data_IF_993607455151
#
_entry.id   IF_993607455151
#
_cell.length_a   1.000
_cell.length_b   1.000
_cell.length_c   1.000
_cell.angle_alpha   90.00
_cell.angle_beta   90.00
_cell.angle_gamma   90.00
#
_symmetry.space_group_name_H-M   'P 1'
#
loop_
_entity.id
_entity.type
_entity.pdbx_description
1 polymer ?
#
# COMPACT_ATOMS: atom_id res chain seq x y z
N UNK A 1 -11.55 0.91 0.41
CA UNK A 1 -10.23 1.23 1.67
C UNK A 1 -9.35 2.17 0.43
N UNK A 2 -8.53 2.91 0.58
CA UNK A 2 -7.84 3.80 -0.77
C UNK A 2 -6.51 3.99 0.48
N UNK A 3 -4.93 3.54 0.13
CA UNK A 3 -3.77 3.42 0.12
C UNK A 3 -2.82 4.26 -0.69
N UNK A 4 -1.87 5.04 -0.57
CA UNK A 4 -1.16 5.67 -1.07
C UNK A 4 0.23 5.79 -0.88
N UNK A 5 1.22 6.23 -1.46
CA UNK A 5 2.46 6.27 -0.72
C UNK A 5 3.57 7.09 -1.96
N UNK A 6 4.45 7.71 -1.21
CA UNK A 6 5.05 8.91 -2.38
C UNK A 6 6.36 9.04 -1.55
N UNK A 7 7.50 9.76 -2.61
CA UNK A 7 8.69 9.64 -1.91
C UNK A 7 9.34 11.44 -2.69
N UNK A 8 10.31 12.17 -1.86
CA UNK A 8 10.64 13.60 -2.93
C UNK A 8 11.96 12.75 -2.79
N UNK A 9 11.98 12.36 -4.13
CA UNK A 9 13.61 11.66 -4.48
C UNK A 9 13.70 10.58 -4.33
N UNK A 10 13.71 9.73 -4.78
CA UNK A 10 14.00 8.43 -4.84
C UNK A 10 15.08 7.73 -5.31
N UNK A 11 16.01 7.12 -3.84
CA UNK A 11 15.40 7.38 -2.46
C UNK A 11 15.47 8.63 -1.90
N UNK A 12 14.83 9.26 -0.90
CA UNK A 12 14.85 10.76 -0.23
C UNK A 12 13.44 10.29 1.26
N UNK A 13 13.50 11.24 1.31
CA UNK A 13 11.31 11.62 2.59
C UNK A 13 10.77 11.03 2.19
N UNK A 14 10.04 10.15 2.20
CA UNK A 14 8.76 9.82 2.01
C UNK A 14 7.86 9.79 2.59
N UNK A 15 6.61 9.47 2.63
CA UNK A 15 5.12 9.36 3.51
C UNK A 15 4.07 8.64 2.80
N UNK A 16 3.08 7.85 3.66
CA UNK A 16 2.15 7.08 3.26
C UNK A 16 1.08 7.64 4.10
N UNK A 17 -0.35 7.18 3.27
CA UNK A 17 -1.46 7.29 3.81
C UNK A 17 -2.58 6.01 3.85
N UNK A 18 -3.58 6.29 4.37
CA UNK A 18 -4.59 5.01 4.37
C UNK A 18 -5.69 5.69 4.83
N UNK A 19 -7.11 5.64 4.04
CA UNK A 19 -8.23 5.58 5.01
C UNK A 19 -9.22 5.03 4.32
N UNK A 20 -9.92 4.26 5.27
CA UNK A 20 -11.06 3.31 5.33
C UNK A 20 -12.49 3.74 5.40
N UNK A 21 -13.51 3.72 4.47
CA UNK A 21 -14.22 4.47 4.06
C UNK A 21 -15.57 3.34 4.07
N UNK A 22 -16.77 3.66 4.21
CA UNK A 22 -17.96 3.12 4.09
C UNK A 22 -19.11 4.09 3.95
N UNK A 23 -19.83 3.53 2.71
CA UNK A 23 -21.32 5.11 2.49
C UNK A 23 -20.96 6.48 3.05
N UNK A 24 -19.54 7.01 2.36
CA UNK A 24 -18.88 8.42 2.30
C UNK A 24 -18.42 8.55 3.40
N UNK A 25 -18.43 7.98 4.36
CA UNK A 25 -18.17 7.96 6.08
C UNK A 25 -16.74 7.66 6.48
N UNK A 26 -15.73 8.19 6.58
CA UNK A 26 -14.70 7.59 7.03
C UNK A 26 -14.58 7.39 8.18
N UNK A 27 -14.57 5.62 8.64
CA UNK A 27 -14.35 4.88 9.54
C UNK A 27 -13.10 4.66 10.38
N UNK A 28 -11.81 4.71 9.32
CA UNK A 28 -10.33 4.88 9.96
C UNK A 28 -9.25 5.47 8.93
N UNK A 29 -8.63 6.12 9.19
CA UNK A 29 -7.48 6.94 8.37
C UNK A 29 -6.28 6.85 9.62
N UNK A 30 -4.98 6.94 8.39
CA UNK A 30 -3.47 6.85 9.46
C UNK A 30 -2.86 7.34 8.44
N UNK A 31 -1.69 7.45 8.46
CA UNK A 31 -0.69 8.16 7.97
C UNK A 31 0.77 7.74 8.90
N UNK A 32 1.93 8.11 8.07
CA UNK A 32 3.42 8.15 8.46
C UNK A 32 4.29 8.50 7.77
N UNK A 33 5.75 8.75 7.94
CA UNK A 33 6.75 9.37 7.11
C UNK A 33 8.11 8.16 7.45
N UNK A 34 8.96 8.78 6.40
CA UNK A 34 10.30 8.11 6.95
C UNK A 34 11.48 8.69 5.93
N UNK A 35 12.41 9.52 7.14
CA UNK A 35 13.30 9.96 6.57
C UNK A 35 14.27 9.75 4.65
N UNK A 36 14.02 8.22 4.56
CA UNK A 36 15.20 7.90 3.66
C UNK A 36 14.52 6.28 3.17
N UNK A 37 13.79 6.58 2.10
CA UNK A 37 13.14 5.79 1.52
C UNK A 37 12.84 5.41 0.00
N UNK A 38 12.10 4.97 -0.32
CA UNK A 38 11.48 4.79 -1.91
C UNK A 38 9.97 4.84 -1.79
N UNK A 39 9.29 5.23 -3.15
CA UNK A 39 8.55 5.07 -3.58
C UNK A 39 7.69 3.75 -3.40
N UNK A 40 8.21 3.01 -3.79
CA UNK A 40 7.49 1.33 -3.84
C UNK A 40 7.58 1.17 -2.09
N UNK A 41 8.47 1.27 -1.75
CA UNK A 41 8.21 1.15 0.18
C UNK A 41 7.36 1.79 0.51
N UNK A 42 7.16 2.85 0.09
CA UNK A 42 5.59 3.73 0.84
C UNK A 42 4.42 2.91 0.80
N UNK A 43 4.71 2.89 -0.85
CA UNK A 43 3.09 2.18 -1.17
C UNK A 43 2.83 0.93 -0.97
N UNK A 44 3.79 -0.03 -0.51
CA UNK A 44 4.00 -1.28 0.49
C UNK A 44 3.37 -1.01 1.86
N UNK A 45 3.89 0.20 2.70
CA UNK A 45 4.28 0.86 3.60
C UNK A 45 2.25 0.99 4.13
N UNK A 46 2.03 1.73 2.90
CA UNK A 46 0.65 1.73 3.00
C UNK A 46 -0.20 1.30 3.09
N UNK A 47 -0.33 -0.06 1.98
CA UNK A 47 -0.79 -1.10 1.95
C UNK A 47 -1.02 -1.80 2.63
N UNK A 48 0.47 -2.21 4.09
CA UNK A 48 0.36 -2.91 5.16
C UNK A 48 -0.64 -2.55 6.07
N UNK A 49 -0.65 -0.94 6.27
CA UNK A 49 -0.89 -0.45 7.56
C UNK A 49 -2.72 -0.38 7.17
N UNK A 50 -3.34 -0.70 5.54
CA UNK A 50 -4.47 -0.73 5.67
C UNK A 50 -5.51 -2.26 5.79
N UNK A 51 -4.37 -3.00 5.70
CA UNK A 51 -4.59 -4.53 5.60
C UNK A 51 -4.74 -4.30 6.97
N UNK A 52 -3.91 -4.24 8.40
CA UNK A 52 -4.05 -4.14 9.36
C UNK A 52 -5.42 -3.29 10.03
N UNK A 53 -5.66 -2.75 9.35
CA UNK A 53 -7.31 -2.22 10.02
C UNK A 53 -8.23 -3.16 9.66
N UNK A 54 -8.17 -3.99 8.79
CA UNK A 54 -9.63 -5.53 8.50
C UNK A 54 -9.25 -6.47 9.28
N UNK A 55 -10.20 -7.29 9.78
CA UNK A 55 -9.99 -8.13 10.24
C UNK A 55 -9.82 -9.27 9.04
N UNK A 56 -9.97 -10.67 9.77
CA UNK A 56 -9.17 -11.83 8.97
C UNK A 56 -10.84 -12.13 8.32
N UNK A 57 -12.23 -12.12 8.51
CA UNK A 57 -13.25 -12.29 8.29
C UNK A 57 -13.86 -11.00 7.35
N UNK A 58 -13.08 -10.02 7.42
CA UNK A 58 -13.69 -8.75 7.19
C UNK A 58 -13.67 -8.55 5.57
N UNK A 59 -14.92 -8.46 4.78
CA UNK A 59 -14.87 -7.94 2.93
C UNK A 59 -14.55 -6.45 3.35
N UNK A 60 -13.56 -6.78 1.82
CA UNK A 60 -12.94 -4.94 1.23
C UNK A 60 -12.36 -5.07 -0.16
N UNK A 61 -12.58 -3.83 -0.21
CA UNK A 61 -12.20 -3.84 -1.68
C UNK A 61 -11.17 -2.39 -1.25
N UNK A 62 -9.49 -2.51 -1.66
CA UNK A 62 -8.49 -1.83 -1.34
C UNK A 62 -7.84 -1.51 -2.70
N UNK A 63 -7.70 -0.20 -2.66
CA UNK A 63 -7.54 0.72 -3.85
C UNK A 63 -6.21 0.97 -3.52
N UNK A 64 -5.55 0.81 -4.60
CA UNK A 64 -3.70 1.91 -4.61
C UNK A 64 -3.67 1.85 -6.12
N UNK A 65 -2.79 3.10 -6.15
CA UNK A 65 -2.32 3.18 -8.06
C UNK A 65 -1.46 2.50 -8.64
N UNK A 66 -0.52 2.20 -7.29
CA UNK A 66 0.65 1.47 -7.40
C UNK A 66 0.36 0.15 -8.30
N UNK A 67 0.60 -0.26 -9.42
CA UNK A 67 0.70 -1.39 -10.24
C UNK A 67 1.71 -2.11 -9.81
N UNK A 68 2.69 -1.92 -9.29
CA UNK A 68 3.76 -3.12 -8.62
C UNK A 68 2.91 -3.76 -7.52
N UNK A 69 2.11 -2.79 -6.54
CA UNK A 69 1.77 -3.44 -5.16
C UNK A 69 0.34 -4.18 -5.72
N UNK A 70 0.06 -4.22 -7.04
CA UNK A 70 -1.34 -4.86 -7.44
C UNK A 70 -0.43 -5.74 -7.58
N UNK A 71 0.30 -6.04 -8.63
CA UNK A 71 0.62 -7.46 -9.00
C UNK A 71 1.58 -8.20 -8.19
N UNK A 72 2.06 -7.69 -7.34
CA UNK A 72 3.05 -8.39 -6.60
C UNK A 72 1.61 -9.31 -5.31
N UNK A 73 0.91 -8.64 -5.36
CA UNK A 73 0.19 -9.33 -4.21
C UNK A 73 -0.95 -10.36 -4.93
N UNK A 74 -1.41 -9.96 -6.13
CA UNK A 74 -2.54 -10.76 -7.07
C UNK A 74 -2.06 -11.37 -8.02
N UNK A 75 -0.76 -11.53 -8.37
CA UNK A 75 -0.16 -12.56 -9.23
C UNK A 75 1.46 -13.07 -9.15
N UNK A 76 2.63 -12.57 -8.31
CA UNK A 76 3.46 -12.81 -8.02
C UNK A 76 3.72 -13.46 -6.85
N UNK A 77 3.66 -12.95 -5.93
CA UNK A 77 4.27 -13.67 -4.10
C UNK A 77 3.73 -14.99 -4.07
N UNK A 78 2.78 -15.53 -4.47
CA UNK A 78 2.19 -16.77 -4.57
C UNK A 78 3.61 -17.64 -4.99
N UNK A 79 4.08 -17.38 -6.31
CA UNK A 79 4.93 -18.30 -6.82
C UNK A 79 6.38 -17.68 -6.07
N UNK A 80 6.67 -16.41 -6.02
CA UNK A 80 7.89 -16.38 -5.34
C UNK A 80 8.26 -17.15 -3.78
N UNK A 81 6.90 -17.04 -3.70
CA UNK A 81 7.13 -18.08 -2.12
C UNK A 81 7.00 -19.21 -2.43
N UNK A 82 6.60 -20.19 -3.23
CA UNK A 82 6.72 -21.48 -3.44
C UNK A 82 8.48 -21.47 -4.05
N UNK A 83 9.24 -21.06 -4.38
CA UNK A 83 10.53 -20.88 -4.56
C UNK A 83 11.42 -20.17 -3.93
N UNK A 84 10.76 -19.92 -2.34
CA UNK A 84 11.90 -19.73 -1.87
C UNK A 84 12.14 -17.98 -1.46
N UNK A 85 11.47 -17.37 -2.30
CA UNK A 85 11.88 -15.49 -2.66
C UNK A 85 12.43 -15.74 -3.22
N UNK A 86 13.05 -15.97 -4.30
CA UNK A 86 13.76 -15.88 -5.32
C UNK A 86 13.08 -15.57 -6.69
N UNK A 87 13.72 -14.84 -7.41
CA UNK A 87 13.21 -14.20 -8.87
C UNK A 87 14.05 -14.99 -9.54
N UNK A 88 14.16 -14.80 -10.72
CA UNK A 88 14.75 -15.60 -12.06
C UNK A 88 16.16 -14.81 -11.85
N UNK A 89 15.97 -13.56 -11.77
CA UNK A 89 17.16 -12.65 -12.29
C UNK A 89 17.95 -12.52 -10.66
N UNK A 90 17.78 -12.87 -9.29
CA UNK A 90 18.12 -12.48 -8.38
C UNK A 90 17.22 -12.62 -7.19
N UNK A 91 17.19 -11.86 -5.88
CA UNK A 91 16.39 -11.72 -4.76
C UNK A 91 15.13 -10.91 -5.17
N UNK A 92 14.01 -11.10 -4.36
CA UNK A 92 12.77 -10.10 -4.59
C UNK A 92 13.25 -8.78 -3.62
N UNK A 93 13.18 -7.29 -4.45
CA UNK A 93 13.25 -6.05 -4.00
C UNK A 93 12.41 -5.63 -2.63
N UNK A 94 12.50 -4.90 -1.84
CA UNK A 94 11.86 -5.04 -0.56
C UNK A 94 10.70 -5.88 -0.18
N UNK A 95 11.80 -7.72 0.62
CA UNK A 95 11.47 -8.32 0.38
C UNK A 95 10.57 -8.16 1.80
N UNK A 96 11.04 -7.87 2.69
CA UNK A 96 10.85 -7.60 4.12
C UNK A 96 8.84 -7.13 3.92
N UNK A 97 8.76 -5.94 3.26
CA UNK A 97 7.86 -5.86 2.95
C UNK A 97 6.69 -6.47 2.00
N UNK A 98 7.26 -6.87 1.03
CA UNK A 98 6.65 -8.33 0.11
C UNK A 98 5.91 -9.33 1.20
N UNK A 99 6.89 -9.67 2.18
CA UNK A 99 6.10 -10.77 2.73
C UNK A 99 5.37 -10.68 3.78
N UNK A 100 5.80 -9.43 4.88
CA UNK A 100 4.60 -8.97 5.57
C UNK A 100 3.32 -8.36 5.02
N UNK A 101 2.74 -7.98 3.85
CA UNK A 101 1.96 -7.35 2.84
C UNK A 101 1.30 -8.86 2.48
N UNK A 102 1.79 -10.15 2.10
CA UNK A 102 1.30 -10.85 1.51
C UNK A 102 0.45 -12.03 2.52
N UNK A 103 1.60 -12.29 3.72
CA UNK A 103 1.33 -12.54 5.35
C UNK A 103 -0.12 -11.92 5.17
N UNK A 104 -0.05 -10.84 5.50
CA UNK A 104 -1.92 -9.90 5.63
C UNK A 104 -2.93 -10.17 4.89
N UNK A 105 -2.44 -10.73 3.22
CA UNK A 105 -3.49 -10.65 2.00
C UNK A 105 -4.11 -12.21 2.64
N UNK A 106 -2.86 -13.74 2.70
CA UNK A 106 -3.19 -14.56 2.61
C UNK A 106 -4.00 -14.86 4.00
N UNK A 107 -3.70 -13.92 5.12
CA UNK A 107 -5.14 -14.21 6.07
C UNK A 107 -6.28 -13.23 6.12
N UNK A 108 -6.41 -12.84 5.03
CA UNK A 108 -7.92 -12.03 4.66
C UNK A 108 -8.24 -12.39 2.87
N UNK A 109 -8.74 -13.41 3.19
CA UNK A 109 -8.97 -14.57 1.87
C UNK A 109 -10.52 -13.28 1.45
N UNK A 110 -10.80 -12.25 1.74
CA UNK A 110 -12.23 -11.78 1.36
C UNK A 110 -11.82 -10.55 0.94
N UNK A 111 -10.69 -9.84 1.17
CA UNK A 111 -10.04 -8.65 0.70
C UNK A 111 -9.62 -8.96 -0.77
N UNK A 112 -10.38 -7.82 -1.43
CA UNK A 112 -10.06 -7.72 -3.03
C UNK A 112 -8.84 -6.67 -3.03
N UNK A 113 -7.61 -6.86 -3.45
CA UNK A 113 -6.50 -5.43 -3.78
C UNK A 113 -7.18 -5.15 -5.47
N UNK A 114 -7.17 -4.03 -5.83
CA UNK A 114 -7.90 -3.43 -6.80
C UNK A 114 -6.50 -2.38 -7.40
N UNK A 115 -6.02 -2.03 -8.49
CA UNK A 115 -5.72 -0.62 -9.03
C UNK A 115 -6.62 0.36 -9.52
N UNK A 116 -6.02 2.13 -9.26
CA UNK A 116 -6.70 2.68 -9.50
C UNK A 116 -5.60 3.83 -10.16
N UNK A 117 -6.46 4.44 -11.24
CA UNK A 117 -5.10 5.21 -11.72
C UNK A 117 -5.54 6.57 -10.93
N UNK A 118 -4.21 7.13 -10.75
CA UNK A 118 -3.48 8.38 -10.10
C UNK A 118 -4.27 9.14 -10.59
N UNK A 119 -4.50 10.13 -9.73
CA UNK A 119 -4.98 11.17 -10.23
C UNK A 119 -6.19 11.25 -11.69
N UNK A 120 -6.79 10.53 -11.12
CA UNK A 120 -8.30 10.38 -12.08
C UNK A 120 -9.38 10.90 -11.98
N UNK A 121 -9.64 11.85 -10.56
CA UNK A 121 -10.63 12.07 -9.80
C UNK A 121 -11.15 11.40 -9.00
N UNK A 122 -11.06 10.61 -8.50
CA UNK A 122 -11.73 9.52 -7.17
C UNK A 122 -10.83 10.18 -6.11
N UNK A 123 -12.19 10.99 -5.79
CA UNK A 123 -12.35 11.89 -3.73
C UNK A 123 -11.28 10.81 -2.91
N UNK A 124 -10.86 9.83 -2.62
CA UNK A 124 -11.09 9.03 -1.84
C UNK A 124 -9.14 8.69 -2.17
N UNK A 125 -8.86 8.78 -3.21
CA UNK A 125 -7.58 8.04 -3.90
C UNK A 125 -7.05 9.94 -3.89
N UNK A 126 -7.25 11.10 -3.91
CA UNK A 126 -7.17 12.31 -3.60
C UNK A 126 -7.07 12.49 -2.41
N UNK A 127 -7.94 12.07 -1.35
CA UNK A 127 -7.44 12.18 -0.09
C UNK A 127 -6.14 11.31 0.57
N UNK A 128 -6.42 9.92 0.31
CA UNK A 128 -5.47 9.62 0.88
C UNK A 128 -3.98 10.09 0.31
N UNK A 129 -3.28 10.22 -0.90
CA UNK A 129 -2.47 11.15 -1.33
C UNK A 129 -2.21 12.42 -0.14
N UNK A 130 -3.26 13.00 0.05
CA UNK A 130 -2.95 14.39 0.84
C UNK A 130 -2.84 13.78 2.07
N UNK A 131 -3.34 12.70 3.01
CA UNK A 131 -3.15 12.45 4.41
C UNK A 131 -1.17 11.54 4.41
N UNK A 132 -0.66 11.22 2.84
CA UNK A 132 0.44 10.96 3.03
C UNK A 132 1.44 12.21 2.97
N UNK A 133 0.90 13.44 2.10
CA UNK A 133 1.85 14.24 2.10
C UNK A 133 1.91 15.44 3.36
N UNK A 134 1.01 15.59 3.70
CA UNK A 134 0.08 15.94 5.11
C UNK A 134 1.58 16.44 5.75
N UNK A 135 2.29 15.43 6.12
CA UNK A 135 3.70 16.29 7.17
C UNK A 135 5.01 16.84 6.09
N UNK A 136 4.61 16.71 4.84
CA UNK A 136 5.82 17.40 4.29
C UNK A 136 5.34 19.05 3.76
N UNK A 137 3.81 19.01 3.96
CA UNK A 137 3.36 20.21 3.77
C UNK A 137 3.36 21.05 5.10
N UNK A 138 3.60 20.24 6.42
CA UNK A 138 3.82 20.87 8.22
C UNK A 138 5.06 21.41 7.94
N UNK A 139 5.81 20.88 7.26
CA UNK A 139 7.25 21.70 7.53
C UNK A 139 7.57 22.56 6.72
N UNK A 140 6.89 23.52 5.96
CA UNK A 140 6.52 24.68 4.67
C UNK A 140 5.94 25.66 5.50
#
# INVERSE_FOLDING_TARGET
MFTDGSCSGNPGPGCWGVVYVMNGDILAQDHGHEPHTTNNRMEFTAMIAGLNMLGPAEPADVYTDSQLVVNTLTQWAAGWERNGWKRRDGEVKNLELVQEAWRLVRERPLVRIQWIKAHDGSLWNEYADSLATAHMRAEV
#
